data_IF_524849240591
#
_entry.id   IF_524849240591
#
_cell.length_a   1.000
_cell.length_b   1.000
_cell.length_c   1.000
_cell.angle_alpha   90.00
_cell.angle_beta   90.00
_cell.angle_gamma   90.00
#
_symmetry.space_group_name_H-M   'P 1'
#
loop_
_entity.id
_entity.type
_entity.pdbx_description
1 polymer ?
#
# COMPACT_ATOMS: atom_id res chain seq x y z
N UNK A 1 12.69 39.64 -92.84
CA UNK A 1 13.58 39.67 -91.86
C UNK A 1 13.03 40.52 -90.16
N UNK A 2 11.94 39.20 -89.38
CA UNK A 2 10.85 40.42 -88.21
C UNK A 2 11.21 39.21 -87.29
N UNK A 3 11.54 38.10 -87.64
CA UNK A 3 11.68 37.41 -86.30
C UNK A 3 12.93 37.07 -85.67
N UNK A 4 13.66 37.90 -86.08
CA UNK A 4 15.49 37.83 -85.27
C UNK A 4 15.20 38.71 -84.13
N UNK A 5 14.45 39.86 -84.23
CA UNK A 5 14.57 40.92 -82.98
C UNK A 5 13.62 41.05 -81.87
N UNK A 6 12.54 39.85 -81.92
CA UNK A 6 11.82 39.43 -80.65
C UNK A 6 12.45 38.88 -79.54
N UNK A 7 13.81 37.45 -80.56
CA UNK A 7 14.05 36.58 -79.10
C UNK A 7 15.44 37.95 -78.42
N UNK A 8 15.99 38.47 -79.09
CA UNK A 8 16.58 39.40 -78.05
C UNK A 8 16.46 40.49 -77.05
N UNK A 9 14.96 40.30 -77.25
CA UNK A 9 14.57 41.70 -76.25
C UNK A 9 14.04 40.72 -74.89
N UNK A 10 13.45 39.30 -75.40
CA UNK A 10 13.57 38.32 -74.38
C UNK A 10 14.49 37.53 -73.30
N UNK A 11 15.43 37.63 -73.99
CA UNK A 11 16.77 37.16 -73.61
C UNK A 11 17.49 38.04 -72.08
N UNK A 12 17.02 39.77 -72.11
CA UNK A 12 17.66 40.73 -71.71
C UNK A 12 17.05 40.48 -70.65
N UNK A 13 15.81 40.42 -69.95
CA UNK A 13 14.81 40.10 -68.85
C UNK A 13 15.59 39.15 -67.96
N UNK A 14 16.38 38.32 -68.61
CA UNK A 14 16.83 37.52 -67.74
C UNK A 14 17.86 37.67 -66.72
N UNK A 15 18.97 38.63 -67.00
CA UNK A 15 19.77 39.41 -66.48
C UNK A 15 19.88 39.88 -65.58
N UNK A 16 18.59 40.44 -64.82
CA UNK A 16 18.56 40.95 -63.35
C UNK A 16 18.32 39.84 -62.91
N UNK A 17 19.47 39.35 -62.46
CA UNK A 17 20.22 38.50 -60.91
C UNK A 17 19.90 39.59 -59.87
N UNK A 18 18.03 39.14 -58.85
CA UNK A 18 17.86 39.15 -57.67
C UNK A 18 19.39 38.37 -57.13
N UNK A 19 20.59 38.99 -56.85
CA UNK A 19 21.51 38.91 -55.70
C UNK A 19 20.15 38.54 -54.43
N UNK A 20 18.71 37.70 -54.75
CA UNK A 20 18.88 36.71 -53.18
C UNK A 20 19.98 36.77 -52.79
N UNK A 21 20.21 37.46 -51.74
CA UNK A 21 21.16 37.18 -50.59
C UNK A 21 20.55 36.60 -49.87
N UNK A 22 20.69 35.58 -49.52
CA UNK A 22 20.31 34.67 -48.45
C UNK A 22 21.00 35.47 -47.50
N UNK A 23 20.32 36.02 -46.88
CA UNK A 23 20.47 36.05 -45.22
C UNK A 23 20.50 34.72 -44.89
N UNK A 24 21.78 34.33 -44.48
CA UNK A 24 22.06 33.60 -43.42
C UNK A 24 21.30 33.80 -42.35
N UNK A 25 20.12 33.50 -42.18
CA UNK A 25 19.10 33.60 -40.89
C UNK A 25 20.15 32.85 -40.16
N UNK A 26 20.89 33.33 -39.78
CA UNK A 26 21.89 33.13 -38.34
C UNK A 26 21.11 32.62 -36.81
N UNK A 27 20.27 31.54 -37.33
CA UNK A 27 19.16 31.14 -35.92
C UNK A 27 19.93 30.95 -34.58
N UNK A 28 19.48 31.18 -33.71
CA UNK A 28 20.12 31.58 -32.17
C UNK A 28 20.63 29.94 -31.69
N UNK A 29 21.36 30.11 -30.73
CA UNK A 29 22.02 29.28 -30.28
C UNK A 29 21.41 29.14 -28.84
N UNK A 30 20.69 27.69 -28.84
CA UNK A 30 20.76 27.27 -27.13
C UNK A 30 21.56 26.49 -26.99
N UNK A 31 22.00 26.60 -25.61
CA UNK A 31 22.57 26.09 -25.02
C UNK A 31 22.50 25.66 -23.81
N UNK A 32 22.61 24.85 -22.84
CA UNK A 32 22.51 24.54 -21.17
C UNK A 32 23.54 23.62 -20.62
N UNK A 33 23.18 23.26 -19.46
CA UNK A 33 23.41 22.20 -18.56
C UNK A 33 22.33 21.05 -17.69
N UNK A 34 22.27 19.95 -18.23
CA UNK A 34 21.59 19.11 -17.39
C UNK A 34 21.79 18.49 -16.37
N UNK A 35 21.31 18.59 -14.80
CA UNK A 35 22.07 18.08 -13.95
C UNK A 35 20.71 17.24 -13.14
N UNK A 36 21.11 16.46 -12.18
CA UNK A 36 20.36 15.77 -11.56
C UNK A 36 19.78 16.38 -10.25
N UNK A 37 18.35 15.99 -9.94
CA UNK A 37 17.99 16.68 -8.65
C UNK A 37 18.36 16.46 -7.84
N UNK A 38 19.75 15.27 -7.59
CA UNK A 38 20.22 14.99 -6.45
C UNK A 38 20.57 15.92 -5.75
N UNK A 39 21.31 15.71 -4.22
CA UNK A 39 22.19 16.88 -3.54
C UNK A 39 23.82 16.84 -4.53
N UNK A 40 23.97 15.98 -5.36
CA UNK A 40 25.48 15.96 -5.73
C UNK A 40 25.46 16.62 -7.02
N UNK A 41 23.82 17.31 -7.53
CA UNK A 41 23.91 17.97 -8.62
C UNK A 41 24.70 17.19 -9.82
N UNK A 42 24.32 16.08 -10.13
CA UNK A 42 25.56 15.33 -11.30
C UNK A 42 24.87 15.57 -12.14
N UNK A 43 26.28 16.19 -13.72
CA UNK A 43 26.04 16.21 -14.83
C UNK A 43 25.34 14.89 -14.89
N UNK A 44 24.29 15.07 -16.22
CA UNK A 44 23.80 13.65 -16.87
C UNK A 44 23.66 13.79 -18.43
N UNK A 45 24.63 12.75 -18.59
CA UNK A 45 25.12 12.62 -20.38
C UNK A 45 24.03 11.51 -20.92
N UNK A 46 24.23 11.94 -21.85
CA UNK A 46 22.66 10.99 -22.73
C UNK A 46 21.42 11.25 -22.77
N UNK A 47 21.21 12.51 -22.48
CA UNK A 47 20.00 13.43 -22.53
C UNK A 47 19.66 13.79 -24.10
N UNK A 48 18.79 13.15 -24.22
CA UNK A 48 17.45 13.93 -25.56
C UNK A 48 17.22 14.92 -25.44
N UNK A 49 17.30 16.20 -25.74
CA UNK A 49 16.61 17.80 -25.75
C UNK A 49 16.12 17.88 -26.87
N UNK A 50 14.47 17.60 -27.02
CA UNK A 50 13.93 18.30 -28.29
C UNK A 50 13.38 19.44 -28.22
N UNK A 51 13.73 20.23 -28.70
CA UNK A 51 13.50 22.35 -28.81
C UNK A 51 12.38 22.32 -30.03
N UNK A 52 11.23 22.41 -29.48
CA UNK A 52 9.98 22.09 -30.30
C UNK A 52 9.74 23.61 -31.06
N UNK A 53 9.20 24.14 -31.97
CA UNK A 53 8.44 25.24 -32.13
C UNK A 53 6.93 25.24 -31.84
N UNK A 54 6.39 26.29 -32.17
CA UNK A 54 4.74 26.91 -32.36
C UNK A 54 4.84 26.26 -33.93
N UNK A 55 5.44 26.28 -34.40
CA UNK A 55 5.33 25.63 -36.08
C UNK A 55 4.78 24.44 -36.30
N UNK A 56 5.61 23.17 -35.04
CA UNK A 56 5.60 22.32 -35.17
C UNK A 56 6.89 21.23 -35.40
N UNK A 57 7.81 22.45 -35.78
CA UNK A 57 9.33 22.26 -36.32
C UNK A 57 10.19 21.43 -34.84
N UNK A 58 10.85 20.62 -35.08
CA UNK A 58 11.45 20.10 -34.22
C UNK A 58 13.08 20.16 -33.85
N UNK A 59 13.79 20.79 -33.04
CA UNK A 59 15.18 20.46 -33.56
C UNK A 59 15.54 19.56 -31.82
N UNK A 60 16.84 18.65 -32.43
CA UNK A 60 16.94 17.55 -31.14
C UNK A 60 18.82 18.15 -31.27
N UNK A 61 19.31 17.54 -30.01
CA UNK A 61 20.46 17.30 -29.19
C UNK A 61 20.70 16.68 -28.48
N UNK A 62 22.01 16.03 -28.34
CA UNK A 62 22.29 15.20 -26.91
C UNK A 62 22.79 15.77 -25.71
N UNK A 63 22.88 15.29 -24.38
CA UNK A 63 24.08 15.89 -23.72
C UNK A 63 25.24 15.16 -23.56
N UNK A 64 26.54 15.97 -23.40
CA UNK A 64 27.96 15.28 -23.14
C UNK A 64 28.22 14.60 -21.79
N UNK A 65 29.72 14.07 -21.40
CA UNK A 65 29.64 13.70 -20.07
C UNK A 65 29.64 14.57 -19.13
N UNK A 66 29.65 15.82 -19.42
CA UNK A 66 29.65 16.93 -18.66
C UNK A 66 27.88 17.51 -18.55
N UNK A 67 27.18 17.17 -18.78
CA UNK A 67 25.82 17.01 -19.09
C UNK A 67 25.27 18.56 -19.57
N UNK A 68 26.03 18.72 -20.77
CA UNK A 68 26.20 20.20 -21.64
C UNK A 68 25.31 19.89 -22.75
N UNK A 69 24.18 20.58 -23.13
CA UNK A 69 24.00 20.62 -24.91
C UNK A 69 24.10 21.84 -25.33
N UNK A 70 24.40 21.41 -26.96
CA UNK A 70 24.34 22.89 -27.45
C UNK A 70 23.74 22.52 -28.61
N UNK A 71 22.87 23.70 -28.95
CA UNK A 71 21.79 23.58 -30.62
C UNK A 71 22.11 24.53 -31.43
N UNK A 72 22.77 24.83 -31.92
CA UNK A 72 23.26 26.46 -33.15
C UNK A 72 22.07 26.20 -34.36
N UNK A 73 21.89 27.24 -34.58
CA UNK A 73 20.51 27.23 -35.89
C UNK A 73 19.47 27.53 -35.77
N UNK A 74 18.80 27.56 -34.05
CA UNK A 74 17.59 28.01 -34.01
C UNK A 74 16.93 29.00 -34.88
N UNK A 75 16.06 29.41 -35.25
CA UNK A 75 15.46 30.39 -36.32
C UNK A 75 15.13 31.35 -35.07
N UNK A 76 14.65 32.50 -34.94
CA UNK A 76 13.79 33.41 -34.08
C UNK A 76 12.50 32.88 -34.04
N UNK A 77 11.77 32.88 -32.72
CA UNK A 77 10.69 32.35 -31.89
C UNK A 77 10.77 32.08 -31.04
N UNK A 78 9.42 31.55 -30.52
CA UNK A 78 8.99 30.71 -29.52
C UNK A 78 9.22 29.09 -29.09
N UNK A 79 10.11 28.60 -28.44
CA UNK A 79 10.37 27.52 -28.02
C UNK A 79 9.71 26.47 -26.86
N UNK A 80 9.20 25.52 -27.01
CA UNK A 80 9.52 24.49 -26.12
C UNK A 80 10.11 23.46 -25.79
N UNK A 81 11.26 23.64 -24.36
CA UNK A 81 12.27 22.18 -24.63
C UNK A 81 11.54 20.93 -23.82
N UNK A 82 11.65 20.34 -24.38
CA UNK A 82 11.19 18.79 -23.45
C UNK A 82 12.83 17.74 -23.78
N UNK A 83 12.52 17.45 -22.31
CA UNK A 83 13.74 16.69 -22.30
C UNK A 83 13.77 14.81 -21.61
N UNK A 84 14.14 14.18 -22.80
CA UNK A 84 13.90 12.83 -22.39
C UNK A 84 15.14 11.91 -21.95
N UNK A 85 15.19 10.85 -20.96
CA UNK A 85 16.02 9.86 -21.34
C UNK A 85 15.61 8.92 -20.38
N UNK A 86 16.19 8.07 -20.92
CA UNK A 86 15.71 6.53 -20.10
C UNK A 86 15.50 6.51 -19.02
N UNK A 87 15.20 6.18 -17.67
CA UNK A 87 15.09 5.88 -16.02
C UNK A 87 14.90 7.04 -15.34
N UNK A 88 14.58 8.40 -16.24
CA UNK A 88 14.33 9.38 -15.99
C UNK A 88 12.99 10.11 -15.77
N UNK A 89 12.53 10.98 -15.16
CA UNK A 89 11.06 11.76 -15.44
C UNK A 89 11.25 12.43 -16.17
N UNK A 90 10.03 12.23 -17.26
CA UNK A 90 9.84 13.23 -18.76
C UNK A 90 9.59 14.86 -17.86
N UNK A 91 10.40 15.86 -18.31
CA UNK A 91 10.08 17.35 -18.09
C UNK A 91 9.61 17.93 -19.58
N UNK A 92 8.98 18.72 -19.44
CA UNK A 92 8.51 20.11 -20.15
C UNK A 92 9.33 21.27 -19.72
N UNK A 93 10.11 22.16 -19.74
CA UNK A 93 10.89 23.18 -19.86
C UNK A 93 10.16 24.42 -19.44
N UNK A 94 10.25 25.92 -19.24
CA UNK A 94 9.43 26.86 -19.38
C UNK A 94 9.53 27.16 -21.11
N UNK A 95 8.44 27.57 -21.65
CA UNK A 95 8.73 28.55 -23.04
C UNK A 95 10.29 29.60 -22.99
N UNK A 96 11.16 29.09 -24.09
CA UNK A 96 12.19 29.97 -24.25
C UNK A 96 12.19 30.54 -25.61
N UNK A 97 12.34 31.90 -25.96
CA UNK A 97 11.67 32.98 -26.94
C UNK A 97 13.63 33.34 -27.23
N UNK A 98 13.53 32.61 -28.48
CA UNK A 98 15.00 32.44 -29.04
C UNK A 98 14.94 33.72 -29.74
N UNK A 99 16.28 34.39 -30.16
CA UNK A 99 16.25 35.46 -31.22
C UNK A 99 17.45 35.33 -32.18
N UNK A 100 17.47 35.92 -33.09
CA UNK A 100 18.54 35.19 -34.35
C UNK A 100 20.02 35.91 -33.84
N UNK A 101 20.78 35.17 -34.07
CA UNK A 101 22.10 35.58 -33.28
C UNK A 101 22.48 35.70 -32.15
N UNK A 102 21.37 35.57 -31.03
CA UNK A 102 21.24 35.38 -29.58
C UNK A 102 21.65 34.32 -28.76
N UNK A 103 22.12 33.77 -27.70
CA UNK A 103 22.98 32.87 -27.35
C UNK A 103 22.00 32.94 -26.14
N UNK A 104 21.46 31.59 -25.87
CA UNK A 104 20.25 31.10 -24.85
C UNK A 104 20.72 30.29 -24.12
N UNK A 105 21.39 30.77 -22.74
CA UNK A 105 21.78 29.61 -21.58
C UNK A 105 20.70 29.00 -21.15
N UNK A 106 19.90 28.01 -21.27
CA UNK A 106 18.56 27.31 -20.20
C UNK A 106 18.64 26.33 -19.77
N UNK A 107 19.60 26.09 -18.41
CA UNK A 107 20.15 25.04 -17.19
C UNK A 107 18.12 24.25 -16.81
N UNK A 108 18.75 22.91 -17.00
CA UNK A 108 17.65 22.21 -16.59
C UNK A 108 17.96 20.76 -15.76
N UNK A 109 16.86 20.64 -15.48
CA UNK A 109 17.24 19.32 -14.03
C UNK A 109 16.31 18.59 -14.38
N UNK A 110 16.83 17.17 -13.97
CA UNK A 110 15.95 15.96 -14.24
C UNK A 110 15.95 15.25 -13.05
N UNK A 111 14.71 14.64 -12.55
CA UNK A 111 14.51 13.67 -11.64
C UNK A 111 14.77 12.26 -11.95
N UNK A 112 16.00 11.38 -11.39
CA UNK A 112 15.92 9.64 -11.71
C UNK A 112 14.17 8.81 -10.90
N UNK A 113 13.81 8.02 -11.81
CA UNK A 113 12.36 7.50 -11.76
C UNK A 113 12.83 6.69 -10.55
N UNK A 114 11.94 7.02 -9.27
CA UNK A 114 12.07 6.16 -8.60
C UNK A 114 11.84 4.50 -8.30
N UNK A 115 13.13 3.70 -8.08
CA UNK A 115 12.89 2.29 -8.16
C UNK A 115 11.95 2.21 -6.98
N UNK A 116 11.67 1.01 -7.04
CA UNK A 116 11.09 0.31 -5.45
C UNK A 116 11.56 0.66 -4.39
N UNK A 117 13.45 -0.20 -4.42
CA UNK A 117 14.28 -0.15 -3.38
C UNK A 117 14.07 1.18 -2.70
N UNK A 118 14.26 2.36 -3.80
CA UNK A 118 14.22 3.33 -3.47
C UNK A 118 13.27 4.80 -3.12
N UNK A 119 12.29 3.82 -3.10
CA UNK A 119 10.85 4.81 -2.61
C UNK A 119 11.09 4.32 -1.31
N UNK A 120 11.20 3.05 -1.27
CA UNK A 120 11.40 2.86 0.69
C UNK A 120 12.71 3.11 1.26
N UNK A 121 13.70 3.46 0.48
CA UNK A 121 14.81 4.22 1.07
C UNK A 121 13.92 5.59 2.02
N UNK A 122 13.14 6.23 1.27
CA UNK A 122 12.30 7.23 1.86
C UNK A 122 12.08 7.35 2.84
N UNK A 123 11.56 6.31 3.51
CA UNK A 123 11.07 6.30 4.92
C UNK A 123 11.62 5.77 5.69
N UNK A 124 13.49 5.80 5.79
CA UNK A 124 14.60 5.60 6.62
C UNK A 124 14.04 4.24 7.40
N UNK A 125 14.92 4.26 8.45
CA UNK A 125 15.00 2.75 8.87
C UNK A 125 14.02 2.16 9.45
N UNK A 126 13.23 3.16 10.27
CA UNK A 126 11.93 2.81 10.89
C UNK A 126 10.60 2.36 10.23
N UNK A 127 10.86 2.08 8.45
CA UNK A 127 10.09 1.89 7.73
C UNK A 127 9.97 -0.16 7.62
N UNK A 128 11.59 -0.65 7.92
CA UNK A 128 11.56 -2.17 8.00
C UNK A 128 10.70 -3.01 9.34
N UNK A 129 11.07 -2.14 10.32
CA UNK A 129 9.86 -3.16 11.29
C UNK A 129 8.33 -2.82 11.70
N UNK A 130 7.86 -1.33 10.62
CA UNK A 130 6.60 -1.27 9.74
C UNK A 130 6.32 -2.37 8.96
N UNK A 131 6.75 -2.53 7.97
CA UNK A 131 6.42 -3.52 6.74
C UNK A 131 6.75 -4.65 7.47
N UNK A 132 7.24 -5.22 8.38
CA UNK A 132 7.29 -6.43 8.99
C UNK A 132 5.37 -6.92 9.14
N UNK A 133 5.17 -5.60 10.02
CA UNK A 133 3.86 -5.24 11.17
C UNK A 133 3.14 -5.57 10.22
N UNK A 134 3.01 -4.70 8.65
CA UNK A 134 2.23 -4.99 7.90
C UNK A 134 1.77 -6.07 7.47
N UNK A 135 3.01 -7.09 6.63
CA UNK A 135 2.89 -8.45 6.68
C UNK A 135 1.95 -9.27 7.46
N UNK A 136 2.54 -9.36 8.79
CA UNK A 136 2.17 -10.26 9.80
C UNK A 136 0.58 -9.38 9.87
N UNK A 137 0.15 -8.74 10.06
CA UNK A 137 -1.24 -8.12 9.82
C UNK A 137 -2.05 -8.96 8.61
N UNK A 138 -1.55 -8.70 7.57
CA UNK A 138 -2.10 -8.80 6.47
C UNK A 138 -2.35 -10.48 6.21
N UNK A 139 -1.38 -11.15 7.20
CA UNK A 139 -1.48 -12.71 6.79
C UNK A 139 -2.50 -13.23 7.70
N UNK A 140 -2.43 -12.64 8.93
CA UNK A 140 -3.72 -12.75 10.02
C UNK A 140 -4.91 -12.36 9.85
N UNK A 141 -5.36 -10.94 9.08
CA UNK A 141 -6.48 -10.92 9.01
C UNK A 141 -6.93 -11.67 7.55
N UNK A 142 -6.13 -12.34 6.68
CA UNK A 142 -6.67 -13.41 5.58
C UNK A 142 -6.96 -14.63 6.17
N UNK A 143 -6.41 -14.76 6.97
CA UNK A 143 -6.56 -16.22 7.46
C UNK A 143 -7.30 -16.58 8.66
N UNK A 144 -8.15 -15.22 9.45
CA UNK A 144 -9.01 -15.19 10.27
C UNK A 144 -10.27 -15.14 9.49
N UNK A 145 -10.13 -14.32 8.13
CA UNK A 145 -11.31 -13.44 7.38
C UNK A 145 -11.84 -14.98 6.15
N UNK A 146 -11.09 -15.58 6.07
CA UNK A 146 -10.75 -17.69 5.32
C UNK A 146 -12.05 -18.43 6.80
N UNK A 147 -11.65 -18.11 8.05
CA UNK A 147 -12.30 -18.74 8.82
C UNK A 147 -13.74 -18.34 9.24
N UNK A 148 -13.90 -17.17 9.24
CA UNK A 148 -15.33 -15.87 9.56
C UNK A 148 -15.82 -16.54 8.25
N UNK A 149 -15.80 -16.64 6.62
CA UNK A 149 -16.35 -16.55 5.94
C UNK A 149 -16.99 -18.37 5.64
N UNK A 150 -15.69 -19.38 6.48
CA UNK A 150 -16.55 -20.66 6.28
C UNK A 150 -16.92 -21.12 7.21
N UNK A 151 -16.51 -20.68 8.76
CA UNK A 151 -17.60 -20.74 9.65
C UNK A 151 -19.29 -20.13 9.47
N UNK A 152 -19.24 -19.59 8.47
CA UNK A 152 -21.09 -18.91 8.22
C UNK A 152 -21.70 -20.08 7.57
N UNK A 153 -20.37 -20.83 6.96
CA UNK A 153 -21.20 -22.06 6.01
C UNK A 153 -21.08 -23.73 6.85
N UNK A 154 -20.87 -23.32 7.46
CA UNK A 154 -20.82 -24.80 8.39
C UNK A 154 -22.26 -24.99 9.77
N UNK A 155 -23.02 -26.12 8.74
CA UNK A 155 -24.41 -26.57 9.44
C UNK A 155 -25.05 -25.36 10.65
N UNK A 156 -26.13 -25.00 10.56
CA UNK A 156 -26.43 -23.69 11.26
C UNK A 156 -26.71 -24.25 13.10
N UNK A 157 -26.63 -23.37 13.81
CA UNK A 157 -26.08 -24.05 15.38
C UNK A 157 -27.26 -24.65 15.78
N UNK A 158 -28.54 -23.63 15.35
CA UNK A 158 -29.89 -24.07 15.57
C UNK A 158 -30.15 -25.39 15.33
N UNK A 159 -29.67 -26.13 14.39
CA UNK A 159 -30.11 -27.10 13.99
C UNK A 159 -29.26 -28.35 14.85
N UNK A 160 -28.00 -27.68 15.18
CA UNK A 160 -27.34 -28.73 15.78
C UNK A 160 -27.31 -28.79 17.61
N UNK A 161 -28.22 -27.57 17.94
CA UNK A 161 -28.89 -27.37 19.74
C UNK A 161 -30.09 -28.34 19.62
N UNK A 162 -30.86 -28.35 18.06
CA UNK A 162 -32.17 -28.62 18.43
C UNK A 162 -31.36 -30.07 18.09
N UNK A 163 -30.80 -30.72 17.55
CA UNK A 163 -30.84 -32.11 17.86
C UNK A 163 -30.43 -32.62 18.96
N UNK A 164 -28.96 -31.88 19.54
CA UNK A 164 -28.98 -32.32 20.71
C UNK A 164 -30.38 -32.23 21.74
N UNK A 165 -31.17 -31.53 21.83
CA UNK A 165 -32.36 -31.55 22.58
C UNK A 165 -33.28 -32.42 22.23
N UNK A 166 -33.29 -32.65 21.20
CA UNK A 166 -33.93 -33.76 20.69
C UNK A 166 -33.14 -34.92 21.22
N UNK A 167 -32.17 -35.60 21.11
CA UNK A 167 -31.02 -37.04 21.36
C UNK A 167 -31.42 -36.51 23.55
N UNK A 168 -31.54 -35.89 24.11
CA UNK A 168 -31.63 -35.25 25.60
C UNK A 168 -33.17 -35.64 26.44
N UNK A 169 -34.42 -35.21 24.96
CA UNK A 169 -35.50 -35.68 25.25
C UNK A 169 -35.61 -37.34 25.39
N UNK A 170 -34.70 -38.00 24.37
CA UNK A 170 -34.99 -39.41 24.34
C UNK A 170 -34.00 -40.42 25.30
N UNK A 171 -33.51 -39.53 26.33
CA UNK A 171 -32.50 -40.08 26.74
C UNK A 171 -31.57 -41.10 26.84
N UNK A 172 -31.09 -40.54 25.37
CA UNK A 172 -30.40 -41.08 24.42
C UNK A 172 -28.72 -40.04 24.30
N UNK A 173 -28.40 -40.04 25.66
CA UNK A 173 -27.12 -39.55 25.78
C UNK A 173 -25.99 -39.55 24.92
N UNK A 174 -25.63 -41.16 24.68
CA UNK A 174 -24.88 -41.69 23.50
C UNK A 174 -24.73 -41.21 22.24
N UNK A 175 -26.06 -40.66 21.87
CA UNK A 175 -26.27 -40.11 20.92
C UNK A 175 -26.51 -38.45 20.88
N UNK A 176 -26.28 -37.98 21.84
CA UNK A 176 -25.88 -36.17 22.02
C UNK A 176 -24.57 -36.58 21.96
N UNK A 177 -23.43 -37.13 22.45
CA UNK A 177 -22.48 -37.41 22.12
C UNK A 177 -21.39 -37.56 20.89
N UNK A 178 -21.89 -38.29 20.19
CA UNK A 178 -22.10 -38.73 18.99
C UNK A 178 -22.41 -37.52 18.10
N UNK A 179 -23.21 -36.92 17.83
CA UNK A 179 -23.60 -35.71 17.23
C UNK A 179 -22.74 -34.49 17.53
N UNK A 180 -22.26 -34.42 18.81
CA UNK A 180 -21.04 -33.35 19.06
C UNK A 180 -19.84 -33.56 18.31
N UNK A 181 -19.55 -34.81 18.58
CA UNK A 181 -18.25 -35.59 17.70
C UNK A 181 -18.25 -34.71 16.28
N UNK A 182 -19.46 -35.60 15.49
CA UNK A 182 -19.74 -34.86 14.20
C UNK A 182 -19.55 -33.89 13.81
N UNK A 183 -20.44 -32.32 14.77
CA UNK A 183 -20.49 -31.47 14.51
C UNK A 183 -19.10 -30.72 14.75
N UNK A 184 -18.38 -31.07 15.62
CA UNK A 184 -17.12 -30.46 15.89
C UNK A 184 -16.85 -29.15 16.03
N UNK A 185 -16.00 -28.44 17.03
CA UNK A 185 -15.31 -26.88 16.68
C UNK A 185 -15.96 -27.29 18.76
N UNK A 186 -16.04 -25.55 19.06
CA UNK A 186 -15.33 -25.16 20.24
C UNK A 186 -16.81 -25.46 20.76
N UNK A 187 -18.35 -24.75 20.82
CA UNK A 187 -19.29 -25.18 21.32
C UNK A 187 -19.55 -26.86 21.31
N UNK A 188 -19.49 -27.68 20.52
CA UNK A 188 -19.68 -29.02 20.07
C UNK A 188 -18.77 -29.66 21.63
N UNK A 189 -17.44 -29.12 21.32
CA UNK A 189 -16.35 -29.84 22.12
C UNK A 189 -16.65 -29.57 23.72
N UNK A 190 -17.28 -28.36 24.11
CA UNK A 190 -17.82 -27.80 25.31
C UNK A 190 -18.75 -28.56 26.11
N UNK A 191 -19.59 -28.73 25.34
CA UNK A 191 -21.33 -29.31 25.06
C UNK A 191 -20.79 -30.88 25.69
N UNK A 192 -19.77 -31.18 24.62
CA UNK A 192 -19.60 -32.89 24.56
C UNK A 192 -19.23 -33.36 26.26
N UNK A 193 -17.81 -32.25 26.89
CA UNK A 193 -17.38 -32.28 28.02
C UNK A 193 -18.53 -32.75 29.25
N UNK A 194 -19.69 -31.92 29.27
CA UNK A 194 -20.75 -32.17 29.96
C UNK A 194 -21.51 -33.03 29.85
N UNK A 195 -21.85 -33.86 28.68
CA UNK A 195 -22.31 -34.81 28.30
C UNK A 195 -21.67 -36.05 28.87
N UNK A 196 -20.67 -36.15 28.64
CA UNK A 196 -20.14 -36.98 28.37
C UNK A 196 -19.52 -37.50 30.60
N UNK A 197 -19.36 -36.10 31.17
CA UNK A 197 -19.53 -35.95 32.49
C UNK A 197 -20.77 -36.51 33.31
N UNK A 198 -22.01 -36.14 32.53
CA UNK A 198 -23.03 -36.61 32.90
C UNK A 198 -23.21 -38.45 32.46
N UNK A 199 -22.92 -39.02 32.00
CA UNK A 199 -22.78 -40.32 31.35
C UNK A 199 -22.30 -40.96 31.97
N UNK A 200 -21.16 -40.75 32.46
CA UNK A 200 -20.05 -41.26 33.28
C UNK A 200 -20.63 -41.47 34.64
N UNK A 201 -21.10 -40.53 35.21
CA UNK A 201 -22.01 -40.27 36.44
C UNK A 201 -23.09 -41.65 36.66
N UNK A 202 -24.19 -41.20 35.60
CA UNK A 202 -25.08 -42.64 35.52
C UNK A 202 -24.18 -43.79 35.24
N UNK A 203 -23.31 -44.05 34.63
CA UNK A 203 -22.84 -45.23 34.51
C UNK A 203 -22.05 -46.08 36.22
N UNK A 204 -21.73 -44.84 37.04
CA UNK A 204 -21.31 -45.26 38.17
C UNK A 204 -22.38 -45.44 39.26
N UNK A 205 -23.59 -45.02 38.82
CA UNK A 205 -24.90 -44.93 39.89
C UNK A 205 -25.33 -43.92 40.91
N UNK A 206 -24.22 -42.93 40.34
CA UNK A 206 -24.33 -41.73 41.54
C UNK A 206 -24.71 -40.56 41.20
N UNK A 207 -25.66 -40.21 42.37
CA UNK A 207 -26.10 -38.50 41.91
C UNK A 207 -25.04 -37.95 41.40
N UNK A 208 -25.34 -37.27 40.11
CA UNK A 208 -24.58 -35.43 39.40
C UNK A 208 -25.38 -34.26 40.25
N UNK A 209 -24.01 -33.66 40.54
CA UNK A 209 -24.80 -32.30 40.78
C UNK A 209 -24.99 -31.18 39.71
N UNK A 210 -25.49 -30.13 39.83
CA UNK A 210 -25.27 -29.36 38.42
C UNK A 210 -24.15 -28.75 38.57
N UNK A 211 -23.47 -28.37 39.36
CA UNK A 211 -22.16 -27.87 40.22
C UNK A 211 -21.01 -28.71 39.03
N UNK A 212 -21.21 -30.36 39.27
CA UNK A 212 -20.33 -31.16 39.16
C UNK A 212 -20.46 -31.08 37.39
N UNK A 213 -20.96 -30.86 36.76
CA UNK A 213 -21.52 -30.42 35.14
C UNK A 213 -21.12 -29.38 34.59
N UNK A 214 -21.25 -28.29 35.50
CA UNK A 214 -20.93 -26.80 35.05
C UNK A 214 -19.51 -26.86 35.22
N UNK A 215 -18.92 -27.39 36.33
CA UNK A 215 -17.32 -27.76 36.47
C UNK A 215 -16.85 -27.92 35.16
N UNK A 216 -17.26 -28.97 34.39
CA UNK A 216 -16.68 -30.02 33.76
C UNK A 216 -17.14 -29.28 32.13
N UNK A 217 -17.99 -28.42 32.03
CA UNK A 217 -17.85 -27.50 30.92
C UNK A 217 -17.21 -26.34 31.25
N UNK A 218 -17.08 -25.43 32.54
CA UNK A 218 -16.26 -24.71 32.38
C UNK A 218 -14.86 -25.33 32.29
N UNK A 219 -14.33 -26.32 32.27
CA UNK A 219 -12.85 -26.54 32.43
C UNK A 219 -12.53 -26.62 30.51
N UNK A 220 -13.66 -27.42 30.01
CA UNK A 220 -13.41 -27.36 28.58
C UNK A 220 -13.34 -26.65 28.05
N UNK A 221 -13.74 -25.00 28.15
CA UNK A 221 -14.56 -23.38 27.76
C UNK A 221 -13.11 -23.55 28.05
N UNK A 222 -12.44 -23.63 29.64
CA UNK A 222 -10.86 -23.07 29.15
C UNK A 222 -10.17 -23.43 28.29
N UNK A 223 -10.18 -24.24 27.79
CA UNK A 223 -9.17 -24.60 26.57
C UNK A 223 -9.53 -24.92 25.14
N UNK A 224 -10.81 -24.27 24.98
CA UNK A 224 -11.15 -23.93 23.82
C UNK A 224 -11.31 -22.22 23.56
N UNK A 225 -11.79 -21.56 24.03
CA UNK A 225 -11.85 -19.99 24.38
C UNK A 225 -10.47 -19.67 23.56
N UNK A 226 -9.55 -19.98 24.47
CA UNK A 226 -8.17 -19.01 24.00
C UNK A 226 -7.76 -19.96 22.26
N UNK A 227 -8.24 -20.89 21.98
CA UNK A 227 -7.86 -21.19 20.75
C UNK A 227 -9.14 -20.60 19.74
N UNK A 228 -9.87 -19.95 19.94
CA UNK A 228 -10.87 -19.26 19.09
C UNK A 228 -10.25 -17.85 19.57
N UNK A 229 -9.97 -17.21 20.32
CA UNK A 229 -9.08 -16.10 20.37
C UNK A 229 -7.75 -16.47 19.47
N UNK A 230 -7.36 -16.95 19.34
CA UNK A 230 -5.82 -17.14 18.69
C UNK A 230 -5.65 -16.32 17.73
N UNK A 231 -4.43 -15.78 17.74
CA UNK A 231 -3.82 -14.69 16.69
C UNK A 231 -4.44 -13.35 16.43
N UNK A 232 -5.77 -12.85 17.24
CA UNK A 232 -6.36 -11.99 18.00
C UNK A 232 -5.61 -11.06 18.56
N UNK A 233 -5.19 -11.30 19.49
CA UNK A 233 -3.85 -10.15 20.14
C UNK A 233 -3.01 -9.59 19.57
N UNK A 234 -2.20 -10.51 18.61
CA UNK A 234 -1.06 -10.11 17.66
C UNK A 234 -2.10 -9.45 17.07
N UNK A 235 -2.94 -9.12 15.92
CA UNK A 235 -3.34 -8.14 15.30
C UNK A 235 -3.72 -6.99 15.97
N UNK A 236 -3.80 -7.05 17.45
CA UNK A 236 -4.65 -5.57 18.18
C UNK A 236 -2.95 -5.02 18.92
N UNK A 237 -1.94 -5.72 18.79
CA UNK A 237 -0.43 -5.65 19.29
C UNK A 237 -0.33 -4.93 17.80
N UNK A 238 -0.71 -5.05 16.63
CA UNK A 238 -0.23 -4.62 15.46
C UNK A 238 -0.54 -2.81 15.13
N UNK A 239 -2.09 -3.07 15.77
CA UNK A 239 -2.95 -1.72 15.56
C UNK A 239 -2.36 -0.59 16.32
N UNK A 240 -1.87 -0.93 17.45
CA UNK A 240 -1.40 -0.14 18.15
C UNK A 240 0.00 0.46 17.96
N UNK A 241 1.10 -1.14 17.84
CA UNK A 241 2.50 -0.49 17.48
C UNK A 241 2.58 0.43 16.19
N UNK A 242 1.64 0.02 15.13
CA UNK A 242 2.30 0.41 13.80
C UNK A 242 2.16 1.97 13.88
N UNK A 243 1.37 2.79 14.55
CA UNK A 243 1.11 4.12 14.94
C UNK A 243 2.74 4.80 15.27
N UNK A 244 2.72 3.90 16.20
CA UNK A 244 4.08 4.48 17.42
C UNK A 244 5.48 4.65 16.63
N UNK A 245 5.22 3.52 15.54
CA UNK A 245 6.60 3.59 14.38
C UNK A 245 6.56 4.40 13.90
N UNK A 246 4.89 4.94 13.31
CA UNK A 246 5.09 6.19 12.54
C UNK A 246 5.49 7.39 13.12
N UNK A 247 5.12 7.23 14.93
CA UNK A 247 5.67 8.53 15.00
C UNK A 247 7.37 8.84 15.51
N UNK A 248 7.73 7.58 15.72
CA UNK A 248 9.16 7.27 15.78
C UNK A 248 9.96 7.68 14.54
N UNK A 249 9.24 7.39 12.89
CA UNK A 249 9.72 7.90 12.04
C UNK A 249 9.66 9.50 11.63
N UNK A 250 8.88 9.85 12.29
CA UNK A 250 8.31 11.48 12.24
C UNK A 250 9.72 12.16 13.23
N UNK A 251 10.14 11.57 14.26
CA UNK A 251 10.81 12.14 15.30
C UNK A 251 12.47 11.92 14.55
N UNK A 252 13.05 10.63 14.20
CA UNK A 252 13.67 10.62 13.78
C UNK A 252 13.97 11.58 12.22
N UNK A 253 13.12 11.61 11.37
CA UNK A 253 12.97 12.68 10.09
C UNK A 253 13.03 14.11 10.56
N UNK A 254 12.47 14.29 11.44
CA UNK A 254 12.87 15.90 12.22
C UNK A 254 14.04 16.01 12.61
N UNK A 255 14.73 15.27 13.62
CA UNK A 255 16.08 15.12 14.36
C UNK A 255 17.03 15.23 12.63
N UNK A 256 17.02 14.19 11.63
CA UNK A 256 17.55 14.38 10.38
C UNK A 256 17.94 15.69 9.69
N UNK A 257 16.64 16.40 9.51
CA UNK A 257 16.49 17.25 8.88
C UNK A 257 16.70 18.64 10.06
N UNK A 258 16.97 18.75 11.16
CA UNK A 258 18.01 19.74 11.94
C UNK A 258 18.98 19.42 11.81
N UNK A 259 19.28 18.19 11.76
CA UNK A 259 20.97 17.60 11.49
C UNK A 259 21.98 18.68 10.60
N UNK A 260 21.00 17.99 9.43
CA UNK A 260 21.43 19.01 8.34
C UNK A 260 21.46 20.76 8.47
N UNK A 261 20.90 21.00 9.10
CA UNK A 261 20.72 22.69 9.73
C UNK A 261 21.57 23.21 9.92
N UNK A 262 22.07 22.37 11.15
CA UNK A 262 22.96 22.53 11.84
C UNK A 262 24.35 22.66 11.86
N UNK A 263 24.64 21.16 10.88
CA UNK A 263 25.66 21.32 10.22
C UNK A 263 26.41 21.92 9.11
N UNK A 264 25.35 22.14 8.15
CA UNK A 264 25.52 22.88 7.07
C UNK A 264 24.96 24.20 6.73
N UNK A 265 24.69 24.85 8.14
CA UNK A 265 23.32 26.13 7.97
C UNK A 265 22.19 25.89 7.30
N UNK A 266 21.72 27.48 7.32
CA UNK A 266 20.03 27.23 6.84
C UNK A 266 20.33 26.05 5.06
N UNK A 267 20.67 25.99 4.76
CA UNK A 267 21.19 25.22 3.52
C UNK A 267 20.30 25.17 2.88
N UNK A 268 20.29 24.37 1.43
CA UNK A 268 19.40 24.25 0.74
C UNK A 268 17.91 24.16 1.13
N UNK A 269 16.73 24.51 0.91
CA UNK A 269 15.47 24.25 1.33
C UNK A 269 14.78 23.02 0.80
N UNK A 270 15.62 22.51 -0.46
CA UNK A 270 15.05 21.04 -0.96
C UNK A 270 15.53 19.77 -0.12
N UNK A 271 16.66 20.26 0.37
CA UNK A 271 17.04 18.74 1.63
C UNK A 271 16.43 19.05 2.98
N UNK A 272 16.14 20.11 3.84
CA UNK A 272 14.96 20.34 4.56
C UNK A 272 13.29 20.05 4.19
N UNK A 273 13.10 20.21 2.91
CA UNK A 273 11.63 19.73 2.66
C UNK A 273 11.85 18.01 2.14
N UNK A 274 12.86 16.99 2.09
CA UNK A 274 13.20 15.69 1.99
C UNK A 274 12.94 15.30 3.66
N UNK A 275 13.37 15.88 4.54
CA UNK A 275 13.82 15.03 6.03
C UNK A 275 12.02 15.16 6.27
N UNK A 276 11.25 16.49 6.56
CA UNK A 276 10.00 16.49 6.72
C UNK A 276 8.83 15.76 5.75
N UNK A 277 9.48 15.59 4.67
CA UNK A 277 8.62 15.10 4.01
C UNK A 277 8.34 13.22 4.21
N UNK A 278 10.05 12.99 4.80
CA UNK A 278 10.13 11.50 5.10
C UNK A 278 9.31 11.56 6.39
N UNK A 279 9.82 12.47 7.51
CA UNK A 279 8.28 12.48 8.31
C UNK A 279 7.10 12.25 8.60
N UNK A 280 5.94 12.84 7.31
CA UNK A 280 4.83 13.00 7.42
C UNK A 280 4.66 11.63 6.75
N UNK A 281 5.61 11.34 5.63
CA UNK A 281 5.37 9.70 4.96
C UNK A 281 5.13 8.32 5.53
N UNK A 282 5.99 8.56 6.73
CA UNK A 282 6.43 7.52 7.94
C UNK A 282 4.84 7.23 8.40
N UNK A 283 4.50 8.42 8.98
CA UNK A 283 3.50 8.33 9.86
C UNK A 283 1.70 7.89 8.93
N UNK A 284 2.05 8.52 7.94
CA UNK A 284 0.99 8.13 6.80
C UNK A 284 1.26 6.55 6.69
N UNK A 285 2.12 5.95 6.88
CA UNK A 285 2.32 4.48 6.52
C UNK A 285 2.09 3.92 7.34
N UNK A 286 2.40 4.31 8.94
CA UNK A 286 1.70 3.90 10.13
C UNK A 286 0.19 3.55 10.49
N UNK A 287 -0.23 4.96 10.42
CA UNK A 287 -1.96 5.15 10.08
C UNK A 287 -2.49 3.97 9.06
N UNK A 288 -1.86 3.92 7.96
CA UNK A 288 -2.51 2.97 6.60
C UNK A 288 -2.60 1.98 6.95
N UNK A 289 -1.54 1.21 8.07
CA UNK A 289 -1.81 -0.27 8.42
C UNK A 289 -2.74 -0.41 9.43
N UNK A 290 -2.00 0.75 10.90
CA UNK A 290 -2.79 0.80 12.07
C UNK A 290 -4.56 0.56 11.62
N UNK A 291 -5.02 0.93 10.97
CA UNK A 291 -6.55 1.69 10.74
C UNK A 291 -7.19 0.28 10.26
N UNK A 292 -6.78 0.03 9.28
CA UNK A 292 -7.61 -1.64 8.67
C UNK A 292 -7.29 -2.86 9.99
N UNK A 293 -6.31 -2.73 10.87
CA UNK A 293 -5.97 -3.70 11.68
C UNK A 293 -7.02 -3.26 12.86
N UNK A 294 -7.10 -2.53 12.94
CA UNK A 294 -8.15 -1.94 14.21
C UNK A 294 -9.53 -2.25 13.95
N UNK A 295 -10.09 -2.11 12.87
CA UNK A 295 -11.56 -2.47 12.40
C UNK A 295 -11.69 -4.03 12.39
N UNK A 296 -10.49 -4.89 11.54
CA UNK A 296 -10.85 -6.08 11.72
C UNK A 296 -10.36 -6.69 13.13
N UNK A 297 -9.93 -6.47 14.35
CA UNK A 297 -9.73 -6.85 15.33
C UNK A 297 -10.64 -6.78 16.03
N UNK A 298 -11.29 -5.63 16.12
CA UNK A 298 -12.57 -4.97 16.80
C UNK A 298 -14.05 -6.00 16.03
N UNK A 299 -13.85 -6.01 14.74
CA UNK A 299 -14.91 -7.37 13.74
C UNK A 299 -14.84 -8.90 14.38
N UNK A 300 -13.28 -9.24 14.70
CA UNK A 300 -13.09 -10.31 14.91
C UNK A 300 -13.80 -10.65 16.65
N UNK A 301 -13.11 -10.15 17.15
CA UNK A 301 -13.64 -9.83 18.85
C UNK A 301 -14.80 -9.77 18.83
N UNK A 302 -15.38 -8.75 18.28
CA UNK A 302 -16.98 -9.14 18.56
C UNK A 302 -17.84 -10.30 18.24
N UNK A 303 -17.09 -11.40 17.13
CA UNK A 303 -17.31 -12.28 16.61
C UNK A 303 -17.06 -13.18 17.87
N UNK A 304 -15.97 -13.15 18.08
CA UNK A 304 -15.60 -14.21 19.17
C UNK A 304 -16.18 -14.28 20.41
N UNK A 305 -16.73 -12.98 20.79
CA UNK A 305 -17.22 -12.59 22.24
C UNK A 305 -18.72 -13.39 22.19
N UNK A 306 -19.16 -12.86 20.82
CA UNK A 306 -20.97 -13.69 20.61
C UNK A 306 -20.98 -14.79 20.82
N UNK A 307 -19.66 -16.26 19.98
CA UNK A 307 -19.81 -17.15 20.14
C UNK A 307 -19.44 -17.44 22.06
N UNK A 308 -18.67 -17.07 22.39
CA UNK A 308 -18.14 -17.38 24.07
C UNK A 308 -20.22 -17.18 24.83
N UNK A 309 -20.69 -16.13 24.50
CA UNK A 309 -22.14 -15.67 24.76
C UNK A 309 -22.77 -17.11 24.28
N UNK A 310 -23.04 -17.62 23.30
CA UNK A 310 -23.98 -18.74 22.78
C UNK A 310 -23.22 -19.89 23.67
N UNK A 311 -22.20 -20.03 23.66
CA UNK A 311 -21.63 -21.65 24.11
C UNK A 311 -21.81 -21.29 26.01
N UNK A 312 -21.97 -20.42 26.77
CA UNK A 312 -22.57 -19.96 27.92
C UNK A 312 -24.08 -20.39 27.88
N UNK A 313 -24.96 -19.74 27.47
CA UNK A 313 -26.28 -19.86 27.24
C UNK A 313 -26.37 -21.35 26.53
N UNK A 314 -26.29 -21.75 26.04
CA UNK A 314 -26.65 -23.52 25.14
C UNK A 314 -26.52 -24.56 26.75
N UNK A 315 -25.13 -23.92 27.07
CA UNK A 315 -24.02 -24.66 28.32
C UNK A 315 -25.75 -24.63 29.29
N UNK A 316 -25.88 -23.27 29.73
CA UNK A 316 -26.65 -23.68 30.64
C UNK A 316 -28.11 -24.22 30.76
N UNK A 317 -28.46 -24.40 29.02
CA UNK A 317 -29.89 -24.72 29.00
C UNK A 317 -29.93 -25.83 29.09
N UNK A 318 -28.84 -26.82 28.27
CA UNK A 318 -28.62 -28.56 28.13
C UNK A 318 -28.40 -28.94 30.01
N UNK A 319 -27.38 -28.36 30.81
CA UNK A 319 -27.28 -28.59 32.13
C UNK A 319 -28.95 -28.61 32.61
N UNK A 320 -29.24 -27.50 32.83
CA UNK A 320 -30.92 -27.64 33.37
C UNK A 320 -31.97 -28.75 32.83
N UNK A 321 -31.60 -29.18 31.68
CA UNK A 321 -32.60 -30.15 31.00
C UNK A 321 -31.94 -31.38 31.74
N UNK A 322 -30.75 -31.67 32.10
CA UNK A 322 -30.08 -33.06 32.06
C UNK A 322 -30.73 -33.22 33.41
N UNK A 323 -30.94 -32.11 34.41
CA UNK A 323 -31.62 -32.61 35.88
C UNK A 323 -32.85 -32.23 35.53
N UNK A 324 -33.49 -31.56 35.14
CA UNK A 324 -34.92 -31.60 35.17
C UNK A 324 -35.57 -32.54 34.62
N UNK A 325 -35.14 -33.99 33.53
CA UNK A 325 -35.33 -35.25 33.22
C UNK A 325 -35.08 -36.11 34.56
N UNK A 326 -34.18 -36.15 35.22
CA UNK A 326 -33.99 -37.17 36.44
C UNK A 326 -34.99 -36.86 37.34
N UNK A 327 -36.22 -35.59 37.08
CA UNK A 327 -37.02 -35.17 38.20
C UNK A 327 -38.24 -36.34 38.46
N UNK A 328 -38.73 -36.13 36.71
CA UNK A 328 -40.04 -36.85 36.25
C UNK A 328 -39.94 -38.39 35.99
N UNK A 329 -39.05 -38.71 36.19
CA UNK A 329 -38.65 -40.65 36.44
C UNK A 329 -38.62 -41.49 37.67
#
# INVERSE_FOLDING_TARGET
MTRLSLVLMLVACLGMSAGVVFAQDSGGTVRGQIVDTTTAQSPIEGVEVRIVAQSGEEFTSTTDANGDYERSGVPAGRYLISIYREGYGDRLGKPVTVVNGGDHFVPLKMTKKDNIVTFFQKFGFVFWPLALCSITALTFIIERLFTFVRSRSRIGTEQFIASIADSLRKENIMEAVSTCEEAGGPLANVLKAGLLRYSQAQIEERDITKEEIQEAIEEASLLEIPELERNLPVLGTVAVVSPLFGLLGTVTGMISAFTTIALEGTGDPQQLAGGISQALLTTAAGLTVAIPCLIFFQLFDSWVNRHMVEISQVSTEIVNQLIVGEGDA
#
